data_IF_783899031719
#
_entry.id   IF_783899031719
#
_cell.length_a   1.000
_cell.length_b   1.000
_cell.length_c   1.000
_cell.angle_alpha   90.00
_cell.angle_beta   90.00
_cell.angle_gamma   90.00
#
_symmetry.space_group_name_H-M   'P 1'
#
loop_
_entity.id
_entity.type
_entity.pdbx_description
1 polymer ?
#
# COMPACT_ATOMS: atom_id res chain seq x y z
N UNK A 1 17.02 22.84 -19.35
CA UNK A 1 15.67 22.96 -19.42
C UNK A 1 15.27 21.96 -18.84
N UNK A 2 14.13 22.00 -17.86
CA UNK A 2 13.68 20.83 -16.80
C UNK A 2 12.82 19.53 -18.23
N UNK A 3 13.39 18.32 -17.77
CA UNK A 3 12.51 17.53 -18.77
C UNK A 3 11.30 18.03 -18.64
N UNK A 4 10.20 17.56 -19.31
CA UNK A 4 8.54 17.85 -19.62
C UNK A 4 8.53 17.07 -20.66
N UNK A 5 7.09 16.39 -19.60
CA UNK A 5 6.17 15.28 -21.00
C UNK A 5 4.84 16.11 -20.63
N UNK A 6 4.28 15.50 -21.64
CA UNK A 6 2.57 15.31 -22.22
C UNK A 6 1.90 15.13 -20.99
N UNK A 7 2.44 13.74 -20.54
CA UNK A 7 1.73 13.34 -19.19
C UNK A 7 3.30 12.65 -18.82
N UNK A 8 2.68 12.58 -16.77
CA UNK A 8 4.02 11.96 -16.20
C UNK A 8 3.11 11.31 -15.27
N UNK A 9 3.42 10.17 -15.04
CA UNK A 9 2.57 9.30 -14.37
C UNK A 9 3.77 8.64 -13.23
N UNK A 10 2.79 9.11 -11.76
CA UNK A 10 3.97 8.56 -10.10
C UNK A 10 3.57 7.30 -10.15
N UNK A 11 4.34 5.82 -10.09
CA UNK A 11 4.46 4.89 -9.55
C UNK A 11 3.98 3.71 -11.08
N UNK A 12 5.16 2.75 -11.37
CA UNK A 12 4.95 1.80 -11.80
C UNK A 12 4.42 0.64 -11.92
N UNK A 13 3.43 0.64 -10.93
CA UNK A 13 2.80 -0.54 -10.48
C UNK A 13 1.33 -1.13 -11.50
N UNK A 14 0.80 -1.90 -11.66
CA UNK A 14 -0.37 -2.42 -12.05
C UNK A 14 -1.06 -1.16 -12.91
N UNK A 15 -1.44 -0.14 -12.00
CA UNK A 15 -1.86 1.10 -12.18
C UNK A 15 -1.62 1.96 -13.33
N UNK A 16 -0.18 2.58 -13.06
CA UNK A 16 0.87 3.23 -13.56
C UNK A 16 0.89 2.89 -15.07
N UNK A 17 1.53 1.33 -15.16
CA UNK A 17 1.51 0.62 -16.55
C UNK A 17 0.45 1.05 -17.54
N UNK A 18 -0.71 0.80 -16.78
CA UNK A 18 -2.11 0.69 -18.22
C UNK A 18 -1.94 2.04 -18.59
N UNK A 19 -1.58 3.33 -17.46
CA UNK A 19 -1.54 4.60 -17.93
C UNK A 19 -1.02 5.01 -18.80
N UNK A 20 0.22 4.73 -18.30
CA UNK A 20 1.55 5.09 -19.44
C UNK A 20 1.16 4.07 -20.70
N UNK A 21 0.99 2.88 -21.12
CA UNK A 21 0.37 2.14 -22.33
C UNK A 21 -0.42 3.30 -22.80
N UNK A 22 -1.50 3.67 -22.07
CA UNK A 22 -2.37 3.73 -22.78
C UNK A 22 -2.33 5.50 -23.43
N UNK A 23 -1.78 6.15 -22.26
CA UNK A 23 -1.43 7.40 -22.68
C UNK A 23 -0.41 7.74 -23.79
N UNK A 24 0.49 6.96 -23.89
CA UNK A 24 1.72 6.73 -24.82
C UNK A 24 1.08 6.54 -26.55
N UNK A 25 -0.18 5.49 -26.37
CA UNK A 25 -1.02 4.99 -27.34
C UNK A 25 -1.83 5.75 -28.01
N UNK A 26 -1.72 6.98 -27.54
CA UNK A 26 -2.38 8.40 -28.18
C UNK A 26 -1.70 9.27 -28.48
N UNK A 27 0.02 9.01 -28.78
CA UNK A 27 1.00 9.97 -29.15
C UNK A 27 1.93 10.44 -27.96
N UNK A 28 0.98 10.86 -26.86
CA UNK A 28 1.83 11.56 -25.88
C UNK A 28 3.25 11.32 -25.49
N UNK A 29 3.87 12.26 -25.14
CA UNK A 29 5.75 11.93 -24.65
C UNK A 29 5.06 11.74 -22.81
N UNK A 30 5.49 10.49 -22.60
CA UNK A 30 4.88 9.70 -21.26
C UNK A 30 6.54 9.37 -20.57
N UNK A 31 6.48 10.46 -19.46
CA UNK A 31 7.67 9.65 -18.34
C UNK A 31 6.84 8.70 -16.99
N UNK A 32 7.17 7.43 -16.67
CA UNK A 32 6.77 6.58 -16.00
C UNK A 32 7.70 6.46 -14.91
N UNK A 33 7.66 7.11 -13.55
CA UNK A 33 8.39 7.11 -12.53
C UNK A 33 8.35 6.41 -11.22
N UNK A 34 9.08 5.85 -10.90
CA UNK A 34 9.17 4.97 -9.75
C UNK A 34 10.42 5.02 -9.03
N UNK A 35 10.04 5.09 -7.43
CA UNK A 35 11.28 5.08 -6.73
C UNK A 35 12.03 3.11 -6.61
N UNK A 36 11.34 2.73 -7.13
CA UNK A 36 11.61 1.00 -7.39
C UNK A 36 12.71 0.73 -8.90
N UNK A 37 13.96 0.12 -8.89
CA UNK A 37 14.78 -0.61 -9.72
C UNK A 37 13.66 -1.05 -10.93
N UNK A 38 12.83 -1.58 -10.81
CA UNK A 38 11.81 -2.47 -11.65
C UNK A 38 10.53 -1.79 -11.79
N UNK A 39 9.85 -2.18 -13.29
CA UNK A 39 8.42 -2.15 -12.84
C UNK A 39 7.21 -3.18 -12.19
N UNK A 40 6.16 -2.68 -11.86
CA UNK A 40 5.46 -3.46 -11.18
C UNK A 40 4.48 -3.22 -10.33
N UNK A 41 5.45 -2.92 -9.33
CA UNK A 41 5.25 -2.19 -8.21
C UNK A 41 4.59 -3.07 -6.91
N UNK A 42 4.01 -3.17 -6.25
CA UNK A 42 4.07 -4.19 -4.99
C UNK A 42 3.36 -5.64 -5.70
N UNK A 43 2.02 -5.57 -6.66
CA UNK A 43 1.40 -6.60 -6.57
C UNK A 43 2.70 -7.38 -7.59
N UNK A 44 2.75 -6.67 -9.11
CA UNK A 44 3.68 -7.83 -9.93
C UNK A 44 5.26 -7.23 -9.77
N UNK A 45 5.85 -7.69 -7.99
CA UNK A 45 6.83 -7.30 -7.49
C UNK A 45 8.31 -8.41 -8.11
N UNK A 46 9.52 -7.96 -8.93
CA UNK A 46 10.26 -8.88 -9.24
C UNK A 46 10.76 -10.21 -8.33
N UNK A 47 10.35 -11.45 -8.90
CA UNK A 47 10.74 -12.44 -8.10
C UNK A 47 12.01 -13.29 -8.62
N UNK A 48 12.84 -13.00 -8.02
CA UNK A 48 14.53 -13.22 -8.46
C UNK A 48 15.21 -15.23 -8.66
N UNK A 49 13.52 -15.85 -8.34
CA UNK A 49 14.14 -17.16 -8.22
C UNK A 49 12.59 -17.56 -9.42
N UNK A 50 11.67 -16.66 -9.59
CA UNK A 50 11.05 -17.26 -10.57
C UNK A 50 10.10 -16.04 -11.64
N UNK A 51 9.87 -16.67 -12.48
CA UNK A 51 9.69 -15.42 -14.04
C UNK A 51 8.33 -14.57 -13.50
N UNK A 52 8.16 -13.78 -13.70
CA UNK A 52 6.99 -12.45 -13.51
C UNK A 52 5.74 -13.10 -14.02
N UNK A 53 4.33 -13.17 -13.41
CA UNK A 53 3.42 -13.54 -14.03
C UNK A 53 3.42 -12.84 -15.63
N UNK A 54 2.77 -13.75 -16.59
CA UNK A 54 2.64 -12.98 -18.01
C UNK A 54 1.82 -12.13 -17.95
N UNK A 55 0.71 -12.13 -17.07
CA UNK A 55 0.14 -10.59 -17.05
C UNK A 55 1.08 -8.85 -16.99
N UNK A 56 1.89 -9.58 -16.16
CA UNK A 56 2.90 -8.33 -15.79
C UNK A 56 3.95 -8.45 -16.70
N UNK A 57 4.64 -9.20 -17.36
CA UNK A 57 5.50 -9.41 -18.67
C UNK A 57 4.61 -8.61 -19.64
N UNK A 58 3.31 -9.40 -20.16
CA UNK A 58 2.62 -8.35 -21.42
C UNK A 58 2.91 -7.17 -20.88
N UNK A 59 2.49 -6.21 -19.57
CA UNK A 59 2.07 -5.12 -19.33
C UNK A 59 3.72 -4.17 -19.32
N UNK A 60 4.43 -5.02 -18.87
CA UNK A 60 5.66 -4.44 -19.17
C UNK A 60 6.29 -4.09 -20.32
N UNK A 61 5.86 -5.23 -21.46
CA UNK A 61 6.96 -5.21 -22.84
C UNK A 61 5.93 -4.17 -23.60
N UNK A 62 4.24 -3.42 -23.23
CA UNK A 62 3.98 -2.39 -23.75
C UNK A 62 4.08 -1.16 -23.92
N UNK A 63 5.44 -0.88 -22.96
CA UNK A 63 5.88 0.06 -22.88
C UNK A 63 7.07 1.26 -23.58
N UNK A 64 6.47 0.69 -24.92
CA UNK A 64 7.45 1.04 -26.20
C UNK A 64 6.92 2.70 -26.07
N UNK A 65 7.47 3.10 -26.42
CA UNK A 65 7.37 5.19 -26.02
C UNK A 65 7.47 5.52 -25.11
N UNK A 66 7.57 4.35 -23.94
CA UNK A 66 7.15 5.62 -22.41
C UNK A 66 8.88 5.48 -21.90
N UNK A 67 9.37 6.67 -21.52
CA UNK A 67 10.46 7.30 -20.92
C UNK A 67 10.17 6.16 -19.44
N UNK A 68 10.67 5.14 -19.25
CA UNK A 68 10.84 4.39 -17.40
C UNK A 68 12.03 5.15 -17.22
N UNK A 69 11.58 5.64 -15.59
CA UNK A 69 12.36 6.59 -14.85
C UNK A 69 12.59 5.78 -13.52
N UNK A 70 13.07 4.77 -13.51
CA UNK A 70 13.30 3.70 -12.00
C UNK A 70 14.29 4.59 -11.39
N UNK A 71 14.16 4.01 -10.31
CA UNK A 71 15.08 4.76 -9.10
C UNK A 71 14.85 6.22 -8.81
N UNK A 72 13.33 6.52 -9.16
CA UNK A 72 13.38 7.79 -9.22
C UNK A 72 12.59 8.50 -7.72
N UNK A 73 12.60 9.45 -7.03
CA UNK A 73 11.84 9.30 -5.69
C UNK A 73 10.88 10.73 -5.72
N UNK A 74 9.80 11.00 -5.78
CA UNK A 74 9.72 12.07 -5.74
C UNK A 74 9.64 13.18 -4.29
N UNK A 75 10.26 14.18 -3.84
CA UNK A 75 10.64 14.35 -2.84
C UNK A 75 9.64 16.09 -2.57
N UNK A 76 9.43 16.69 -3.72
CA UNK A 76 8.66 17.70 -3.02
C UNK A 76 7.63 17.69 -4.48
N UNK A 77 6.66 18.97 -4.47
CA UNK A 77 5.69 19.62 -5.85
C UNK A 77 6.17 21.11 -5.91
N UNK A 78 6.46 21.61 -7.27
CA UNK A 78 6.41 22.53 -7.51
C UNK A 78 5.68 22.91 -8.56
N UNK A 79 5.51 24.08 -8.78
CA UNK A 79 4.53 25.02 -9.33
C UNK A 79 3.36 24.31 -10.77
N UNK A 80 4.40 23.82 -11.56
CA UNK A 80 3.96 22.71 -12.45
C UNK A 80 4.86 21.82 -12.78
N UNK A 81 5.66 21.15 -11.94
CA UNK A 81 6.88 20.34 -11.90
C UNK A 81 6.67 19.32 -10.39
N UNK A 82 7.87 18.30 -10.45
CA UNK A 82 7.81 17.43 -9.26
C UNK A 82 9.25 17.21 -9.26
N UNK A 83 9.88 18.01 -8.23
CA UNK A 83 11.07 17.65 -7.64
C UNK A 83 11.47 15.84 -7.21
N UNK A 84 12.68 15.76 -7.89
CA UNK A 84 12.45 13.89 -8.24
C UNK A 84 13.78 13.88 -7.26
N UNK A 85 14.24 13.15 -6.74
CA UNK A 85 15.45 12.49 -6.61
C UNK A 85 15.80 10.87 -7.34
N UNK A 86 17.09 11.06 -8.05
CA UNK A 86 17.39 10.27 -8.81
C UNK A 86 18.81 9.61 -8.60
N UNK A 87 19.16 8.72 -8.88
CA UNK A 87 20.96 8.38 -8.88
C UNK A 87 21.89 8.97 -9.13
N UNK A 88 21.61 9.93 -10.15
CA UNK A 88 22.40 11.22 -10.74
C UNK A 88 22.14 12.31 -9.75
N UNK A 89 21.72 12.29 -8.96
CA UNK A 89 21.08 13.77 -8.27
C UNK A 89 19.36 14.04 -8.41
N UNK A 90 19.39 15.37 -8.05
CA UNK A 90 18.06 15.46 -7.97
C UNK A 90 17.53 16.79 -9.28
N UNK A 91 16.62 16.00 -9.77
CA UNK A 91 15.76 17.45 -10.67
C UNK A 91 14.30 17.64 -11.15
N UNK A 92 14.07 18.67 -11.47
CA UNK A 92 12.61 19.23 -11.62
C UNK A 92 12.22 18.41 -12.98
N UNK A 93 10.76 17.78 -13.39
CA UNK A 93 10.33 17.08 -13.85
C UNK A 93 8.73 18.08 -14.07
N UNK A 94 8.92 18.67 -14.89
CA UNK A 94 8.08 19.18 -15.72
C UNK A 94 6.97 18.14 -16.50
N UNK A 95 5.44 18.35 -16.44
CA UNK A 95 4.72 18.18 -17.15
C UNK A 95 3.38 18.86 -17.41
N UNK A 96 2.26 18.67 -18.40
CA UNK A 96 1.21 18.73 -19.25
C UNK A 96 -0.15 18.27 -17.97
N UNK A 97 0.11 16.56 -17.82
CA UNK A 97 -0.72 16.22 -16.97
C UNK A 97 -0.02 15.46 -16.03
N UNK A 98 -0.64 15.17 -14.78
CA UNK A 98 0.17 14.19 -14.04
C UNK A 98 -1.01 13.11 -13.20
N UNK A 99 -0.75 11.85 -13.46
CA UNK A 99 -1.65 10.46 -12.98
C UNK A 99 -0.86 10.05 -11.82
N UNK A 100 -1.46 10.26 -10.57
CA UNK A 100 -0.93 9.80 -9.61
C UNK A 100 -1.48 8.05 -8.88
N UNK A 101 -0.46 7.17 -9.28
CA UNK A 101 -0.36 5.60 -9.92
C UNK A 101 -0.03 5.47 -8.22
N UNK A 102 -0.26 6.28 -7.20
CA UNK A 102 1.07 5.75 -5.85
C UNK A 102 0.79 4.12 -4.95
N UNK A 103 -0.40 3.56 -5.74
CA UNK A 103 -0.56 2.30 -4.65
C UNK A 103 -1.25 2.45 -3.43
N UNK A 104 -1.04 1.45 -2.35
CA UNK A 104 -0.88 1.48 -1.06
C UNK A 104 0.23 0.44 -0.16
N UNK A 105 0.13 0.94 0.50
CA UNK A 105 1.04 0.13 1.94
C UNK A 105 -0.02 -0.41 2.64
N UNK A 106 0.91 -1.74 3.42
CA UNK A 106 -0.22 -2.53 4.61
C UNK A 106 -0.30 -1.47 5.59
N UNK A 107 -1.34 -1.68 5.93
CA UNK A 107 -2.05 -0.85 7.59
C UNK A 107 -1.55 -2.64 8.67
N UNK A 108 -0.16 -1.62 9.36
CA UNK A 108 0.27 -2.74 10.67
C UNK A 108 -0.03 -2.57 11.98
N UNK A 109 -0.56 -3.19 12.58
CA UNK A 109 -1.28 -2.40 14.08
C UNK A 109 -0.52 -3.13 14.92
N UNK A 110 -0.36 -2.61 15.77
CA UNK A 110 0.51 -2.80 16.74
C UNK A 110 0.04 -3.62 18.55
N UNK A 111 0.86 -4.49 18.20
CA UNK A 111 0.22 -5.61 19.97
C UNK A 111 1.77 -6.12 20.56
N UNK A 112 2.01 -6.15 21.73
CA UNK A 112 3.00 -6.65 22.49
C UNK A 112 4.57 -7.20 21.12
N UNK A 113 4.88 -6.69 21.47
CA UNK A 113 6.36 -7.47 20.77
C UNK A 113 6.41 -7.71 19.52
N UNK A 114 5.38 -6.99 18.42
CA UNK A 114 5.15 -6.70 16.71
C UNK A 114 6.53 -5.99 15.98
N UNK A 115 7.43 -5.16 17.39
CA UNK A 115 8.42 -4.77 17.02
C UNK A 115 9.66 -5.68 16.51
N UNK A 116 9.52 -7.31 17.13
CA UNK A 116 10.88 -7.89 17.06
C UNK A 116 10.72 -8.27 16.10
N UNK A 117 12.35 -8.47 15.69
CA UNK A 117 13.18 -8.72 14.27
C UNK A 117 12.10 -10.38 14.15
N UNK A 118 11.79 -10.84 12.95
CA UNK A 118 11.19 -11.42 12.52
C UNK A 118 9.52 -11.64 12.49
N UNK A 119 9.08 -10.33 13.14
CA UNK A 119 7.72 -10.19 12.63
C UNK A 119 7.81 -8.54 11.28
N UNK A 120 6.95 -9.31 11.01
CA UNK A 120 7.30 -7.81 9.54
C UNK A 120 5.14 -8.77 9.09
N UNK A 121 4.93 -7.04 7.81
CA UNK A 121 3.83 -6.92 7.42
C UNK A 121 3.20 -8.52 6.49
N UNK A 122 2.56 -9.39 5.80
CA UNK A 122 2.74 -10.34 4.98
C UNK A 122 3.10 -10.05 3.56
N UNK A 123 2.55 -8.85 3.09
CA UNK A 123 3.47 -7.99 1.64
C UNK A 123 4.34 -7.74 2.12
N UNK A 124 4.92 -7.65 2.92
CA UNK A 124 7.23 -6.87 3.53
C UNK A 124 7.12 -8.61 3.20
N UNK A 125 6.82 -9.77 4.11
CA UNK A 125 7.75 -10.62 4.02
C UNK A 125 7.50 -11.56 2.70
N UNK A 126 6.33 -11.20 1.88
CA UNK A 126 5.98 -11.96 0.32
C UNK A 126 7.14 -10.77 -0.45
N UNK A 127 7.41 -9.54 -0.02
CA UNK A 127 8.30 -8.77 -1.14
C UNK A 127 9.63 -9.44 -1.28
N UNK A 128 10.19 -9.33 0.37
CA UNK A 128 11.30 -9.60 0.59
C UNK A 128 11.68 -11.23 0.30
N UNK A 129 10.67 -12.23 0.25
CA UNK A 129 11.07 -13.39 -0.15
C UNK A 129 11.14 -13.85 -1.82
N UNK A 130 10.49 -12.95 -2.17
CA UNK A 130 10.27 -12.65 -4.09
C UNK A 130 12.36 -12.00 -4.50
N UNK A 131 12.46 -10.88 -3.35
CA UNK A 131 13.61 -10.24 -3.33
C UNK A 131 15.09 -11.46 -2.72
N UNK A 132 14.49 -12.62 -2.43
CA UNK A 132 15.80 -13.75 -2.13
C UNK A 132 16.20 -13.84 -0.45
N UNK A 133 15.26 -13.43 0.02
CA UNK A 133 15.28 -13.51 1.39
C UNK A 133 14.85 -14.25 1.64
N UNK A 134 15.81 -15.15 2.71
CA UNK A 134 16.00 -16.85 3.11
C UNK A 134 15.14 -17.05 4.09
N UNK A 135 13.96 -17.58 3.53
CA UNK A 135 12.96 -18.26 4.20
C UNK A 135 12.76 -19.92 4.48
N UNK A 136 13.88 -20.67 3.35
CA UNK A 136 14.05 -21.73 3.37
C UNK A 136 14.14 -22.67 5.03
N UNK A 137 12.99 -23.70 4.73
CA UNK A 137 12.71 -24.23 6.10
C UNK A 137 12.15 -23.07 7.74
N UNK A 138 12.17 -22.66 7.66
CA UNK A 138 11.93 -21.54 8.65
C UNK A 138 10.22 -22.04 8.67
N UNK A 139 10.00 -21.75 9.94
CA UNK A 139 8.91 -22.15 10.73
C UNK A 139 8.15 -20.29 10.22
N UNK A 140 6.88 -20.18 9.54
CA UNK A 140 6.10 -19.11 9.35
C UNK A 140 4.70 -19.25 9.98
N UNK A 141 3.97 -18.18 11.00
CA UNK A 141 2.77 -18.24 11.33
C UNK A 141 2.44 -16.57 10.58
N UNK A 142 1.29 -16.62 9.54
CA UNK A 142 0.76 -15.95 8.77
C UNK A 142 -0.74 -15.88 9.22
N UNK A 143 -0.70 -14.03 9.92
CA UNK A 143 -2.00 -13.98 10.13
C UNK A 143 -2.52 -12.21 10.03
N UNK A 144 -3.88 -12.52 10.10
CA UNK A 144 -4.79 -10.92 9.66
C UNK A 144 -6.23 -11.40 9.07
N UNK A 145 -6.21 -10.18 7.93
CA UNK A 145 -7.21 -10.21 6.99
C UNK A 145 -7.23 -10.45 5.82
N UNK A 146 -8.30 -11.23 5.05
CA UNK A 146 -8.13 -11.21 3.67
C UNK A 146 -7.56 -11.87 2.83
N UNK A 147 -7.90 -11.89 1.45
CA UNK A 147 -7.55 -13.09 0.55
C UNK A 147 -5.94 -13.15 0.51
N UNK A 148 -5.17 -11.74 0.59
CA UNK A 148 -3.61 -11.73 0.49
C UNK A 148 -2.96 -12.54 1.54
N UNK A 149 -3.33 -12.78 2.82
CA UNK A 149 -3.12 -13.60 3.60
C UNK A 149 -2.88 -15.19 3.04
N UNK A 150 -3.86 -15.43 1.98
CA UNK A 150 -3.62 -16.82 1.07
C UNK A 150 -2.50 -16.87 0.10
N UNK A 151 -2.21 -15.51 -0.69
CA UNK A 151 -1.58 -15.27 -1.66
C UNK A 151 -0.17 -15.19 -0.58
N UNK A 152 -0.01 -14.19 0.37
CA UNK A 152 1.47 -14.63 1.18
C UNK A 152 1.74 -16.10 1.46
N UNK A 153 1.23 -16.99 2.03
CA UNK A 153 1.49 -18.38 2.93
C UNK A 153 1.68 -19.11 1.30
N UNK A 154 0.78 -18.67 0.27
CA UNK A 154 1.36 -19.70 -1.47
C UNK A 154 2.95 -19.28 -1.74
N UNK A 155 3.36 -18.03 -1.33
CA UNK A 155 4.24 -17.56 -1.79
C UNK A 155 5.59 -17.70 -0.64
N UNK A 156 5.82 -17.81 0.82
CA UNK A 156 5.98 -18.47 1.15
C UNK A 156 6.58 -19.62 1.27
N UNK A 157 5.63 -20.62 1.32
CA UNK A 157 5.69 -22.20 1.19
C UNK A 157 6.38 -22.39 -0.71
N UNK A 158 6.33 -21.55 -1.82
CA UNK A 158 6.93 -22.14 -2.93
C UNK A 158 8.21 -21.42 -3.01
N UNK A 159 9.04 -21.07 -2.02
CA UNK A 159 9.99 -20.34 -1.75
C UNK A 159 10.58 -21.48 -0.18
N UNK A 160 9.91 -22.40 0.21
CA UNK A 160 10.41 -23.40 1.04
C UNK A 160 10.16 -23.07 2.26
N UNK A 161 9.74 -22.27 2.89
CA UNK A 161 8.95 -21.86 3.73
C UNK A 161 8.52 -23.07 4.65
N UNK A 162 7.90 -23.32 6.52
CA UNK A 162 7.49 -23.96 6.20
C UNK A 162 6.32 -23.32 7.34
N UNK A 163 5.20 -23.55 6.37
CA UNK A 163 4.07 -22.49 6.98
C UNK A 163 2.63 -23.51 7.82
N UNK A 164 3.28 -22.49 9.47
CA UNK A 164 2.39 -23.88 10.43
C UNK A 164 0.49 -23.40 9.83
N UNK A 165 0.67 -22.54 10.29
CA UNK A 165 -0.96 -22.51 9.52
C UNK A 165 -1.17 -20.32 8.99
N UNK A 166 -2.73 -20.92 8.77
CA UNK A 166 -3.08 -18.88 8.31
C UNK A 166 -4.38 -19.00 9.82
N UNK A 167 -4.10 -17.59 10.20
CA UNK A 167 -5.15 -16.86 11.10
C UNK A 167 -5.66 -16.09 10.55
N UNK A 168 -7.02 -16.28 10.33
CA UNK A 168 -8.07 -15.21 9.90
C UNK A 168 -8.58 -14.24 10.68
N UNK A 169 -8.91 -13.27 10.94
CA UNK A 169 -9.51 -12.62 12.00
C UNK A 169 -11.29 -12.61 11.54
N UNK A 170 -11.52 -12.59 10.72
CA UNK A 170 -13.10 -12.75 10.13
C UNK A 170 -13.48 -13.90 10.30
N UNK A 171 -14.66 -14.35 11.16
CA UNK A 171 -15.35 -15.07 12.10
C UNK A 171 -15.36 -15.99 10.37
N UNK A 172 -15.52 -17.60 10.58
CA UNK A 172 -15.96 -18.62 9.31
C UNK A 172 -17.47 -18.37 8.57
N UNK A 173 -18.24 -17.89 9.67
CA UNK A 173 -19.41 -17.40 9.09
C UNK A 173 -19.66 -15.68 7.84
N UNK A 174 -18.86 -15.18 8.51
CA UNK A 174 -18.17 -13.90 7.71
C UNK A 174 -17.30 -14.84 6.11
N UNK A 175 -16.21 -15.48 6.36
CA UNK A 175 -15.93 -15.74 5.36
C UNK A 175 -16.42 -16.66 4.58
N UNK A 176 -17.48 -17.80 4.80
CA UNK A 176 -18.46 -18.44 4.20
C UNK A 176 -19.69 -17.36 3.27
N UNK A 177 -20.02 -16.39 3.74
CA UNK A 177 -20.78 -15.60 3.29
C UNK A 177 -20.28 -14.74 1.89
N UNK A 178 -18.70 -14.42 2.20
CA UNK A 178 -18.13 -14.05 1.27
C UNK A 178 -17.55 -15.35 0.12
N UNK A 179 -17.73 -16.46 0.32
CA UNK A 179 -17.71 -17.34 -0.47
C UNK A 179 -18.48 -17.59 -1.21
N UNK A 180 -19.74 -17.41 -0.81
CA UNK A 180 -21.44 -17.57 -1.72
C UNK A 180 -21.39 -16.57 -2.79
N UNK A 181 -20.57 -15.31 -2.16
CA UNK A 181 -20.82 -14.44 -3.07
C UNK A 181 -19.42 -14.31 -4.00
N UNK A 182 -18.84 -15.14 -4.12
CA UNK A 182 -18.07 -15.43 -5.50
C UNK A 182 -18.62 -16.00 -6.25
N UNK A 183 -20.01 -16.27 -6.16
CA UNK A 183 -20.47 -16.94 -7.70
C UNK A 183 -20.84 -15.38 -8.55
N UNK A 184 -20.75 -14.55 -8.31
CA UNK A 184 -20.67 -13.41 -9.07
C UNK A 184 -19.65 -13.29 -9.62
N UNK A 185 -18.21 -13.42 -9.61
CA UNK A 185 -17.29 -13.03 -9.85
C UNK A 185 -16.45 -14.69 -9.96
N UNK A 186 -16.85 -15.52 -10.80
CA UNK A 186 -16.42 -16.94 -11.59
C UNK A 186 -14.71 -17.27 -11.41
N UNK A 187 -14.20 -15.85 -11.90
CA UNK A 187 -12.24 -16.40 -11.93
C UNK A 187 -12.03 -16.05 -10.89
N UNK A 188 -12.47 -15.30 -9.71
CA UNK A 188 -11.88 -15.01 -8.64
C UNK A 188 -12.40 -16.71 -7.43
N UNK A 189 -13.42 -17.00 -7.94
CA UNK A 189 -13.66 -18.36 -7.32
C UNK A 189 -12.93 -19.42 -7.22
N UNK A 190 -12.64 -19.74 -8.63
CA UNK A 190 -11.28 -20.21 -9.13
C UNK A 190 -9.82 -20.06 -9.23
N UNK A 191 -9.27 -19.16 -8.49
CA UNK A 191 -8.36 -18.30 -7.74
C UNK A 191 -8.20 -18.88 -6.61
N UNK A 192 -9.38 -18.17 -5.91
CA UNK A 192 -9.76 -18.88 -4.29
C UNK A 192 -9.30 -20.51 -4.20
N UNK A 193 -9.49 -21.13 -5.12
CA UNK A 193 -9.74 -22.31 -5.06
C UNK A 193 -8.94 -22.92 -5.23
N UNK A 194 -7.75 -22.75 -6.31
CA UNK A 194 -7.02 -23.16 -6.75
C UNK A 194 -5.65 -22.57 -5.57
N UNK A 195 -5.60 -21.55 -4.62
CA UNK A 195 -4.66 -21.13 -3.74
C UNK A 195 -5.18 -21.98 -2.74
N UNK A 196 -6.53 -22.12 -2.26
CA UNK A 196 -6.79 -23.30 -1.05
C UNK A 196 -5.94 -24.68 -1.26
N UNK A 197 -5.93 -25.42 -2.79
CA UNK A 197 -5.16 -26.21 -3.05
C UNK A 197 -4.25 -26.58 -2.72
N UNK A 198 -3.35 -25.76 -3.40
CA UNK A 198 -1.86 -25.43 -3.39
C UNK A 198 -1.34 -25.44 -1.69
N UNK A 199 -2.45 -24.53 -0.90
CA UNK A 199 -2.34 -24.84 0.26
C UNK A 199 -2.85 -25.96 1.24
N UNK A 200 -3.03 -26.67 0.64
CA UNK A 200 -3.67 -28.18 1.03
C UNK A 200 -2.50 -28.48 2.13
N UNK A 201 -3.12 -28.97 3.45
CA UNK A 201 -2.49 -29.32 4.65
C UNK A 201 -2.01 -28.21 5.66
N UNK A 202 -1.69 -26.73 5.33
CA UNK A 202 -1.86 -25.24 5.75
C UNK A 202 -3.10 -25.60 7.04
N UNK A 203 -3.19 -25.20 8.06
CA UNK A 203 -4.40 -24.94 8.93
C UNK A 203 -4.36 -23.56 8.19
N UNK A 204 -6.20 -23.33 7.94
CA UNK A 204 -6.74 -22.47 8.24
C UNK A 204 -7.90 -22.01 9.00
N UNK A 205 -7.30 -21.16 9.95
CA UNK A 205 -7.88 -20.60 11.12
C UNK A 205 -9.15 -19.39 11.20
N UNK A 206 -10.30 -19.46 10.95
CA UNK A 206 -10.96 -18.09 11.37
C UNK A 206 -11.19 -17.92 12.67
N UNK A 207 -11.29 -16.52 12.72
CA UNK A 207 -11.83 -15.64 14.33
C UNK A 207 -11.09 -15.98 14.96
N UNK A 208 -9.26 -15.58 14.47
CA UNK A 208 -7.96 -15.97 14.96
C UNK A 208 -7.08 -14.77 14.54
N UNK A 209 -6.75 -14.10 15.70
CA UNK A 209 -5.50 -13.11 15.15
C UNK A 209 -4.19 -12.97 16.71
N UNK A 210 -3.32 -12.84 16.22
CA UNK A 210 -1.86 -12.63 17.05
C UNK A 210 -2.17 -11.50 18.11
N UNK A 211 -2.33 -12.23 19.39
CA UNK A 211 -2.43 -11.29 20.59
C UNK A 211 -1.15 -10.53 20.97
N UNK A 212 0.06 -11.38 21.02
CA UNK A 212 1.22 -11.31 21.51
C UNK A 212 2.69 -12.06 20.61
N UNK A 213 3.42 -11.35 20.47
CA UNK A 213 4.69 -12.14 19.93
C UNK A 213 6.01 -12.07 21.23
N UNK A 214 6.64 -12.79 21.40
CA UNK A 214 7.64 -13.00 22.25
C UNK A 214 9.33 -13.48 21.41
N UNK A 215 9.98 -12.95 22.16
CA UNK A 215 11.56 -13.27 21.75
C UNK A 215 11.99 -12.42 22.74
N UNK A 216 13.61 -12.64 22.45
CA UNK A 216 14.52 -11.97 23.00
C UNK A 216 15.04 -10.98 21.88
N UNK A 217 16.02 -11.54 21.10
CA UNK A 217 16.76 -11.47 20.08
C UNK A 217 15.69 -10.64 18.16
N UNK A 218 14.66 -12.23 18.27
CA UNK A 218 13.81 -12.33 17.61
C UNK A 218 12.84 -12.86 17.81
N UNK A 219 11.22 -13.08 17.05
CA UNK A 219 10.05 -13.94 17.54
C UNK A 219 10.83 -15.16 17.55
N UNK A 220 10.24 -15.73 18.35
CA UNK A 220 10.37 -17.46 19.01
C UNK A 220 9.13 -17.84 19.07
N UNK A 221 8.15 -17.40 20.05
CA UNK A 221 6.85 -17.70 19.72
C UNK A 221 5.79 -16.67 19.76
N UNK A 222 4.58 -17.10 19.25
CA UNK A 222 3.46 -15.71 19.31
C UNK A 222 2.18 -16.93 19.98
N UNK A 223 1.27 -15.80 20.94
CA UNK A 223 0.13 -15.98 21.12
C UNK A 223 -0.60 -15.71 20.41
N UNK A 224 -1.82 -16.71 19.79
CA UNK A 224 -3.16 -16.83 19.06
C UNK A 224 -4.28 -17.17 19.77
N UNK A 225 -5.02 -15.93 19.60
CA UNK A 225 -6.41 -15.98 20.21
C UNK A 225 -7.22 -16.30 19.02
N UNK A 226 -8.15 -17.51 19.34
CA UNK A 226 -9.22 -18.16 18.75
C UNK A 226 -10.26 -18.93 19.66
N UNK A 227 -11.75 -18.79 18.75
CA UNK A 227 -12.83 -18.96 19.14
C UNK A 227 -12.74 -20.11 20.36
N UNK A 228 -11.56 -21.20 20.07
CA UNK A 228 -11.20 -22.50 20.76
C UNK A 228 -10.37 -21.83 21.93
N UNK A 229 -9.93 -20.50 22.48
CA UNK A 229 -9.23 -20.36 23.50
C UNK A 229 -7.92 -19.55 22.97
N UNK A 230 -7.16 -19.09 23.47
CA UNK A 230 -5.47 -19.00 23.39
C UNK A 230 -4.55 -20.31 23.35
N UNK A 231 -3.53 -19.98 22.24
CA UNK A 231 -2.71 -21.25 21.83
C UNK A 231 -1.28 -20.46 21.80
N UNK A 232 -0.35 -20.89 21.82
CA UNK A 232 1.05 -20.49 21.62
C UNK A 232 1.47 -21.14 20.72
N UNK A 233 2.18 -20.74 19.68
CA UNK A 233 3.06 -21.48 18.39
C UNK A 233 4.40 -21.08 18.75
N UNK A 234 5.26 -22.19 18.36
CA UNK A 234 6.51 -21.24 17.85
C UNK A 234 7.08 -21.23 16.56
N UNK A 235 7.55 -19.95 16.40
CA UNK A 235 7.60 -19.68 14.90
C UNK A 235 9.10 -18.90 14.87
N UNK A 236 9.88 -19.04 13.47
CA UNK A 236 11.29 -18.24 13.23
C UNK A 236 10.47 -17.00 12.27
N UNK A 237 9.26 -16.64 12.20
CA UNK A 237 8.57 -15.63 11.38
C UNK A 237 7.37 -15.07 11.52
N UNK A 238 6.93 -14.06 11.94
CA UNK A 238 5.50 -13.96 11.95
C UNK A 238 5.26 -13.13 10.53
N UNK A 239 4.18 -13.11 9.90
CA UNK A 239 3.88 -12.35 8.96
C UNK A 239 1.86 -11.98 9.03
N UNK A 240 2.03 -10.77 9.67
CA UNK A 240 1.03 -9.89 9.96
C UNK A 240 0.41 -8.76 8.62
N UNK A 241 -0.87 -9.14 8.28
CA UNK A 241 -2.00 -8.29 7.50
C UNK A 241 -3.23 -7.94 7.35
N UNK A 242 -3.60 -6.60 8.44
CA UNK A 242 -4.65 -6.65 8.79
C UNK A 242 -5.53 -5.25 7.32
N UNK A 243 -4.79 -5.25 6.41
CA UNK A 243 -5.03 -4.67 5.42
C UNK A 243 -4.50 -3.77 4.88
N UNK A 244 -4.89 -2.63 4.01
CA UNK A 244 -4.33 -1.68 2.93
C UNK A 244 -4.52 -0.23 3.16
N UNK A 245 -3.24 0.71 3.29
CA UNK A 245 -3.94 1.99 3.04
C UNK A 245 -3.41 2.67 2.22
N UNK A 246 -4.15 3.51 1.53
CA UNK A 246 -4.05 4.60 0.34
C UNK A 246 -2.40 5.09 0.70
N UNK A 247 -1.60 5.58 -0.56
CA UNK A 247 -0.10 6.02 -0.63
C UNK A 247 -0.63 7.78 -0.72
N UNK A 248 -1.51 8.51 -0.02
CA UNK A 248 -1.92 9.88 -0.70
C UNK A 248 -0.93 11.18 -0.29
N UNK A 249 0.19 11.07 0.39
CA UNK A 249 0.85 11.78 0.81
C UNK A 249 1.25 13.07 -0.12
N UNK A 250 1.54 12.52 -2.00
CA UNK A 250 2.04 13.07 -2.91
C UNK A 250 0.38 14.35 -3.39
N UNK A 251 -0.62 13.81 -3.42
CA UNK A 251 -1.86 14.06 -3.53
C UNK A 251 -2.34 15.26 -2.83
N UNK A 252 -1.82 14.92 -0.97
CA UNK A 252 -2.21 16.01 0.21
C UNK A 252 -1.25 16.97 -0.46
N UNK A 253 0.28 17.04 -1.20
CA UNK A 253 1.03 18.06 -1.43
C UNK A 253 0.62 19.01 -2.40
N UNK A 254 -0.37 18.13 -3.68
CA UNK A 254 -0.95 18.76 -4.58
C UNK A 254 -1.84 19.97 -4.43
N UNK A 255 -2.20 19.69 -2.99
CA UNK A 255 -4.00 20.25 -2.54
C UNK A 255 -5.18 19.24 -3.25
N UNK A 256 -4.77 18.46 -3.59
CA UNK A 256 -6.11 17.37 -3.79
C UNK A 256 -6.70 17.27 -2.74
N UNK A 257 -8.13 17.20 -2.85
CA UNK A 257 -9.29 16.88 -2.01
C UNK A 257 -9.53 15.72 -1.56
N UNK A 258 -9.43 15.06 -0.53
CA UNK A 258 -9.40 13.43 -0.07
C UNK A 258 -10.77 13.41 0.41
N UNK A 259 -11.20 12.08 0.55
CA UNK A 259 -12.27 11.51 0.80
C UNK A 259 -12.00 10.78 2.31
N UNK A 260 -12.93 9.97 2.82
CA UNK A 260 -12.40 9.35 3.52
C UNK A 260 -13.21 7.85 3.94
N UNK A 261 -12.52 6.77 3.76
CA UNK A 261 -12.83 5.59 4.42
C UNK A 261 -12.49 5.04 5.92
N UNK A 262 -13.54 5.40 6.76
CA UNK A 262 -13.01 4.82 7.74
C UNK A 262 -12.01 6.46 8.38
N UNK A 263 -10.54 5.43 9.32
CA UNK A 263 -9.53 6.72 9.17
C UNK A 263 -8.90 7.33 8.88
N UNK A 264 -8.53 6.75 7.49
CA UNK A 264 -7.84 6.56 6.01
C UNK A 264 -8.53 7.49 4.83
N UNK A 265 -7.35 8.38 4.87
CA UNK A 265 -7.62 9.28 3.26
C UNK A 265 -7.71 8.48 2.31
N UNK A 266 -8.36 8.55 1.06
CA UNK A 266 -7.71 8.47 -0.56
C UNK A 266 -8.28 9.74 -0.93
N UNK A 267 -7.43 9.93 -2.24
CA UNK A 267 -8.07 11.09 -3.40
C UNK A 267 -8.93 10.74 -3.42
N UNK A 268 -9.77 12.05 -3.54
CA UNK A 268 -11.56 12.66 -4.34
C UNK A 268 -11.21 12.07 -4.96
N UNK A 269 -12.48 11.78 -6.32
CA UNK A 269 -12.27 11.83 -7.60
C UNK A 269 -13.09 11.97 -8.14
N UNK A 270 -13.60 12.28 -9.32
CA UNK A 270 -14.69 12.08 -10.45
C UNK A 270 -14.73 10.68 -11.27
N UNK A 271 -15.97 10.46 -11.55
CA UNK A 271 -15.80 9.29 -12.48
C UNK A 271 -15.03 9.15 -13.28
N UNK A 272 -14.19 10.08 -13.95
CA UNK A 272 -13.45 10.22 -15.28
C UNK A 272 -11.95 9.67 -14.23
N UNK A 273 -11.92 9.69 -13.21
CA UNK A 273 -10.67 10.14 -12.17
C UNK A 273 -9.93 10.95 -11.99
N UNK A 274 -10.49 12.37 -12.50
CA UNK A 274 -10.10 14.05 -12.09
C UNK A 274 -9.83 14.32 -10.41
N UNK A 275 -9.08 14.50 -10.08
CA UNK A 275 -8.83 15.61 -8.86
C UNK A 275 -9.80 16.58 -8.88
N UNK A 276 -9.41 17.52 -7.86
CA UNK A 276 -9.64 18.80 -7.65
C UNK A 276 -8.85 19.65 -8.08
N UNK A 277 -7.67 18.87 -8.20
CA UNK A 277 -6.42 20.14 -8.86
C UNK A 277 -6.48 19.57 -10.65
N UNK A 278 -6.55 20.42 -11.57
CA UNK A 278 -6.55 20.82 -12.68
C UNK A 278 -5.34 19.95 -13.41
N UNK A 279 -5.36 19.38 -14.24
CA UNK A 279 -4.77 18.42 -14.89
C UNK A 279 -4.05 17.60 -13.87
N UNK A 280 -4.60 16.77 -13.04
CA UNK A 280 -4.18 16.17 -12.20
C UNK A 280 -5.20 15.04 -11.93
N UNK A 281 -5.00 13.59 -12.19
CA UNK A 281 -5.62 12.76 -11.93
C UNK A 281 -5.04 11.46 -10.69
N UNK A 282 -5.76 10.45 -10.52
CA UNK A 282 -5.86 9.47 -9.50
C UNK A 282 -6.16 8.51 -9.95
N UNK A 283 -5.18 7.00 -9.62
CA UNK A 283 -5.81 6.16 -10.49
C UNK A 283 -5.32 4.82 -9.33
N UNK A 284 -6.16 3.94 -9.35
CA UNK A 284 -5.87 2.13 -8.39
C UNK A 284 -6.19 2.89 -6.95
N UNK A 285 -4.89 1.83 -6.46
CA UNK A 285 -5.19 2.21 -4.88
C UNK A 285 -5.54 3.82 -4.53
N UNK A 286 -4.63 4.72 -5.11
CA UNK A 286 -4.75 5.98 -4.48
C UNK A 286 -5.87 6.60 -4.64
N UNK A 287 -7.10 6.17 -5.00
CA UNK A 287 -8.47 6.48 -5.10
C UNK A 287 -9.19 5.77 -4.44
N UNK A 288 -8.70 4.74 -3.09
CA UNK A 288 -9.43 3.94 -2.66
C UNK A 288 -9.38 2.01 -3.01
N UNK A 289 -9.12 1.62 -2.40
CA UNK A 289 -9.05 0.13 -2.37
C UNK A 289 -9.46 -0.71 -2.87
N UNK A 290 -8.99 -1.31 -4.60
CA UNK A 290 -9.85 -1.67 -5.49
C UNK A 290 -9.07 -3.30 -5.52
N UNK A 291 -7.93 -3.31 -5.63
CA UNK A 291 -7.70 -4.33 -5.88
C UNK A 291 -6.84 -4.07 -7.45
N UNK A 292 -6.15 -5.06 -8.19
CA UNK A 292 -5.40 -5.30 -9.41
C UNK A 292 -6.59 -5.15 -10.32
N UNK A 293 -7.58 -5.52 -10.64
CA UNK A 293 -8.18 -5.16 -12.07
C UNK A 293 -8.89 -3.81 -11.91
N UNK A 294 -9.30 -3.37 -10.46
CA UNK A 294 -9.17 -2.04 -10.68
C UNK A 294 -7.97 -1.29 -11.37
N UNK A 295 -7.01 -1.50 -10.46
CA UNK A 295 -6.22 -0.45 -10.81
C UNK A 295 -5.70 -0.55 -12.24
N UNK A 296 -5.54 -1.91 -12.86
CA UNK A 296 -5.61 -1.41 -14.54
C UNK A 296 -6.75 -0.71 -15.35
N UNK A 297 -7.53 -0.91 -15.37
CA UNK A 297 -9.00 -0.20 -15.84
C UNK A 297 -8.82 1.45 -15.28
N UNK A 298 -8.79 1.51 -14.38
CA UNK A 298 -8.04 3.07 -13.78
C UNK A 298 -7.06 3.54 -14.33
N UNK A 299 -6.17 3.07 -14.67
CA UNK A 299 -5.18 3.48 -14.78
C UNK A 299 -5.06 3.68 -16.47
N UNK A 300 -5.45 2.91 -17.40
CA UNK A 300 -6.52 2.83 -18.24
C UNK A 300 -7.03 4.01 -18.56
N UNK A 301 -7.77 4.24 -17.83
CA UNK A 301 -9.17 5.14 -18.05
C UNK A 301 -8.35 6.90 -17.67
N UNK A 302 -7.19 6.88 -16.76
CA UNK A 302 -6.75 8.59 -16.50
C UNK A 302 -5.63 8.40 -17.62
N UNK A 303 -5.17 7.16 -18.19
CA UNK A 303 -4.60 7.87 -19.32
C UNK A 303 -4.83 8.04 -20.73
N UNK A 304 -6.14 7.65 -21.15
CA UNK A 304 -7.35 8.32 -21.79
C UNK A 304 -7.39 9.43 -21.32
N UNK A 305 -8.31 9.92 -20.49
CA UNK A 305 -8.72 11.22 -19.99
C UNK A 305 -7.50 12.15 -20.04
N UNK A 306 -6.27 12.17 -19.92
CA UNK A 306 -5.16 12.98 -19.32
C UNK A 306 -4.59 13.44 -21.03
N UNK A 307 -5.00 12.29 -22.05
CA UNK A 307 -5.00 12.70 -23.45
C UNK A 307 -5.57 13.26 -24.01
N UNK A 308 -7.27 13.63 -23.67
CA UNK A 308 -8.57 14.49 -24.25
C UNK A 308 -9.24 13.17 -24.81
N UNK A 309 -9.00 11.86 -24.32
CA UNK A 309 -9.74 10.71 -24.99
C UNK A 309 -11.31 10.01 -24.17
N UNK A 310 -11.61 11.17 -23.51
CA UNK A 310 -12.85 10.92 -22.27
C UNK A 310 -13.74 9.78 -23.22
N UNK A 311 -13.85 9.75 -24.19
CA UNK A 311 -14.85 8.45 -24.45
C UNK A 311 -14.74 7.18 -24.51
N UNK A 312 -13.63 7.14 -24.63
CA UNK A 312 -12.99 5.74 -24.86
C UNK A 312 -12.95 5.23 -23.02
N UNK A 313 -12.41 6.24 -22.25
CA UNK A 313 -12.35 6.39 -20.76
C UNK A 313 -13.90 6.07 -19.99
N UNK A 314 -15.09 6.23 -20.79
CA UNK A 314 -16.26 6.25 -20.99
C UNK A 314 -16.50 4.34 -21.01
N UNK A 315 -16.38 4.36 -21.74
CA UNK A 315 -16.42 2.44 -22.27
C UNK A 315 -16.02 1.91 -21.09
N UNK A 316 -14.82 2.14 -20.77
CA UNK A 316 -14.56 1.40 -18.97
C UNK A 316 -14.97 1.27 -17.98
N UNK A 317 -16.29 2.39 -18.04
CA UNK A 317 -16.82 2.31 -16.55
C UNK A 317 -17.61 1.10 -16.30
N UNK A 318 -18.80 0.23 -16.82
CA UNK A 318 -19.35 -0.83 -16.41
C UNK A 318 -18.43 -1.89 -15.85
N UNK A 319 -17.05 -2.12 -16.68
CA UNK A 319 -16.38 -2.86 -16.42
C UNK A 319 -15.48 -2.75 -14.65
N UNK A 320 -14.92 -1.19 -14.29
CA UNK A 320 -14.33 -0.55 -13.79
C UNK A 320 -15.90 -0.64 -12.35
N UNK A 321 -17.07 -0.55 -12.87
CA UNK A 321 -17.69 -0.45 -11.18
C UNK A 321 -17.88 -1.63 -10.96
N UNK A 322 -18.27 -2.53 -12.08
CA UNK A 322 -18.23 -3.78 -11.73
C UNK A 322 -17.07 -4.51 -10.75
N UNK A 323 -15.72 -3.99 -11.06
CA UNK A 323 -14.68 -4.48 -10.27
C UNK A 323 -14.44 -3.83 -8.53
N UNK A 324 -15.17 -2.65 -8.49
CA UNK A 324 -14.99 -1.85 -7.92
C UNK A 324 -16.32 -2.63 -6.70
N UNK A 325 -17.06 -2.89 -7.29
CA UNK A 325 -18.04 -3.77 -6.08
C UNK A 325 -17.40 -4.81 -5.32
N UNK A 326 -16.59 -5.64 -6.51
CA UNK A 326 -15.64 -6.56 -5.80
C UNK A 326 -14.98 -6.28 -4.57
N UNK A 327 -14.33 -5.00 -4.76
CA UNK A 327 -13.22 -4.38 -3.65
C UNK A 327 -14.52 -4.13 -2.40
N UNK A 328 -15.46 -3.17 -3.05
CA UNK A 328 -16.56 -3.13 -1.75
C UNK A 328 -16.77 -4.42 -1.00
N UNK A 329 -17.21 -5.88 -1.45
CA UNK A 329 -17.48 -6.85 -1.38
C UNK A 329 -16.03 -7.36 0.05
N UNK A 330 -14.79 -7.08 -0.38
CA UNK A 330 -13.96 -7.08 0.24
C UNK A 330 -13.79 -6.26 1.58
N UNK A 331 -13.87 -5.14 1.27
CA UNK A 331 -13.64 -4.57 2.28
C UNK A 331 -15.11 -4.84 3.58
N UNK A 332 -16.20 -5.31 3.01
CA UNK A 332 -16.95 -5.38 4.05
C UNK A 332 -16.97 -6.69 4.99
N UNK A 333 -16.62 -7.79 4.07
CA UNK A 333 -15.98 -9.35 4.42
C UNK A 333 -15.11 -9.12 5.55
N UNK A 334 -13.76 -8.09 5.27
CA UNK A 334 -12.53 -8.71 5.91
C UNK A 334 -12.43 -6.99 6.95
N UNK A 335 -13.79 -6.35 6.71
CA UNK A 335 -13.47 -5.18 8.07
C UNK A 335 -12.41 -5.83 9.23
N UNK A 336 -11.99 -4.47 9.59
CA UNK A 336 -10.65 -4.82 10.82
C UNK A 336 -11.86 -5.31 12.20
N UNK A 337 -11.74 -6.03 13.33
CA UNK A 337 -12.32 -6.67 14.61
C UNK A 337 -11.73 -5.28 15.07
N UNK A 338 -12.82 -4.90 15.70
CA UNK A 338 -12.76 -3.93 17.21
C UNK A 338 -11.75 -4.26 18.18
N UNK A 339 -11.93 -5.87 18.02
CA UNK A 339 -10.60 -5.97 19.68
C UNK A 339 -9.19 -6.03 18.95
N UNK A 340 -8.84 -5.54 17.24
CA UNK A 340 -7.71 -5.63 17.05
C UNK A 340 -7.01 -4.13 17.31
N UNK A 341 -7.65 -2.81 18.05
CA UNK A 341 -7.60 -1.93 17.92
C UNK A 341 -7.07 -1.17 19.91
N UNK A 342 -7.32 -2.89 20.35
CA UNK A 342 -7.32 -2.67 21.61
C UNK A 342 -6.22 -3.42 22.31
N UNK A 343 -4.84 -4.05 21.19
CA UNK A 343 -4.20 -4.97 21.55
C UNK A 343 -3.15 -4.69 21.77
N UNK A 344 -2.64 -3.28 21.81
CA UNK A 344 -1.20 -2.43 22.59
C UNK A 344 -1.83 -2.43 23.74
N UNK A 345 -0.63 -2.40 24.39
CA UNK A 345 -0.91 -2.30 26.20
C UNK A 345 0.44 -0.82 26.00
N UNK A 346 0.32 -0.32 27.49
CA UNK A 346 0.83 1.22 27.51
C UNK A 346 2.60 1.07 26.93
N UNK A 347 2.97 -0.30 27.46
CA UNK A 347 4.44 -0.27 27.16
C UNK A 347 4.45 -0.79 25.29
N UNK A 348 3.38 -0.97 24.62
CA UNK A 348 4.00 -1.21 23.17
C UNK A 348 3.93 -0.22 22.37
N UNK A 349 5.35 -0.44 22.23
CA UNK A 349 6.06 0.35 21.00
C UNK A 349 5.01 1.09 19.83
N UNK A 350 4.60 2.11 19.88
CA UNK A 350 3.98 2.78 18.47
C UNK A 350 5.07 3.50 17.25
N UNK A 351 5.88 4.00 17.77
CA UNK A 351 6.60 4.37 16.85
C UNK A 351 7.87 3.61 17.03
N UNK A 352 8.70 2.48 15.91
CA UNK A 352 9.38 1.89 15.77
C UNK A 352 10.70 2.84 15.51
N UNK A 353 10.41 4.03 15.21
CA UNK A 353 12.05 4.44 14.40
C UNK A 353 12.19 5.63 15.92
N UNK A 354 11.60 5.86 16.72
CA UNK A 354 11.84 6.88 17.81
C UNK A 354 11.61 6.12 19.16
N UNK A 355 11.12 4.79 19.57
CA UNK A 355 11.07 3.66 19.91
C UNK A 355 9.96 4.55 21.48
N UNK A 356 8.83 5.17 20.81
CA UNK A 356 8.11 5.61 21.31
C UNK A 356 6.51 4.73 21.64
N UNK A 357 6.61 4.32 23.17
CA UNK A 357 5.19 3.30 23.91
C UNK A 357 3.80 4.13 23.43
N UNK A 358 2.94 3.51 23.84
CA UNK A 358 1.73 4.26 23.58
C UNK A 358 1.08 4.41 24.96
N UNK A 359 2.18 4.88 26.22
CA UNK A 359 1.48 5.09 27.52
C UNK A 359 2.80 6.84 27.13
N UNK A 360 3.44 6.62 26.43
CA UNK A 360 4.50 8.08 25.84
C UNK A 360 3.41 9.18 25.04
N UNK A 361 2.05 8.81 24.48
CA UNK A 361 1.17 9.27 23.75
C UNK A 361 -0.03 10.11 24.79
N UNK A 362 -0.07 9.60 25.77
CA UNK A 362 -1.71 9.90 26.91
C UNK A 362 -1.17 11.63 27.16
N UNK A 363 -2.50 12.00 27.08
CA UNK A 363 -2.42 13.27 27.48
C UNK A 363 -2.60 14.17 26.36
N UNK A 364 -1.96 13.76 25.40
CA UNK A 364 -2.10 14.44 23.92
C UNK A 364 -3.43 14.61 23.80
N UNK A 365 -4.04 15.52 22.86
CA UNK A 365 -5.23 15.51 22.48
C UNK A 365 -4.83 15.87 20.82
N UNK A 366 -3.75 16.25 20.57
CA UNK A 366 -3.71 16.17 19.20
C UNK A 366 -2.03 15.81 18.53
N UNK A 367 -2.32 15.20 16.96
CA UNK A 367 -0.75 14.54 16.39
C UNK A 367 0.63 15.38 16.90
N UNK A 368 0.46 16.80 16.68
CA UNK A 368 1.77 17.92 16.51
C UNK A 368 2.49 17.96 17.76
N UNK A 369 0.93 18.44 18.57
CA UNK A 369 2.13 18.46 20.25
C UNK A 369 2.42 16.88 20.56
N UNK A 370 1.88 15.12 20.44
CA UNK A 370 2.48 14.50 20.54
C UNK A 370 3.83 14.25 19.79
N UNK A 371 3.57 14.33 18.49
CA UNK A 371 5.06 14.51 17.91
C UNK A 371 6.38 15.65 18.61
N UNK A 372 5.74 16.77 18.47
CA UNK A 372 7.13 17.97 19.41
C UNK A 372 7.52 16.94 20.64
N UNK A 373 6.55 16.58 21.77
CA UNK A 373 7.17 16.14 22.76
C UNK A 373 7.86 14.38 22.44
N UNK A 374 7.27 13.55 22.12
CA UNK A 374 7.80 12.88 22.08
C UNK A 374 8.87 12.24 20.93
N UNK A 375 8.50 12.88 19.56
CA UNK A 375 9.30 12.74 18.62
C UNK A 375 8.84 11.33 17.39
N UNK A 376 7.34 11.06 18.09
CA UNK A 376 6.37 10.14 17.41
C UNK A 376 6.29 10.36 15.71
N UNK A 377 6.29 9.86 14.96
CA UNK A 377 6.33 10.22 13.32
C UNK A 377 7.55 11.01 12.39
N UNK A 378 8.55 11.80 13.75
CA UNK A 378 9.69 11.81 12.71
C UNK A 378 10.69 11.22 12.46
N UNK A 379 11.09 9.98 12.56
CA UNK A 379 11.92 9.26 12.32
C UNK A 379 11.73 8.99 10.97
N UNK A 380 12.81 7.53 10.38
CA UNK A 380 12.52 7.35 8.87
C UNK A 380 11.59 7.04 8.17
N UNK A 381 10.53 6.74 8.31
CA UNK A 381 9.19 6.27 7.65
C UNK A 381 8.26 7.47 7.78
N UNK A 382 8.39 8.33 8.29
CA UNK A 382 7.85 9.71 8.20
C UNK A 382 6.34 9.50 8.79
N UNK A 383 6.05 8.90 10.23
CA UNK A 383 5.06 8.72 10.21
C UNK A 383 3.89 7.81 9.50
N UNK A 384 4.09 6.82 8.39
CA UNK A 384 3.77 6.32 7.38
C UNK A 384 2.84 4.85 8.61
N UNK A 385 3.69 4.47 9.31
CA UNK A 385 3.68 3.45 9.80
C UNK A 385 2.49 3.82 11.40
N UNK A 386 3.31 4.89 12.54
CA UNK A 386 2.73 4.90 13.62
C UNK A 386 1.95 5.73 13.61
N UNK A 387 1.75 6.89 12.52
CA UNK A 387 0.45 8.18 12.20
C UNK A 387 -0.77 6.89 11.88
N UNK A 388 -0.48 6.19 10.90
CA UNK A 388 -1.55 4.93 10.47
C UNK A 388 -2.25 4.20 11.36
N UNK A 389 -1.65 3.65 12.27
CA UNK A 389 -1.54 2.90 13.45
C UNK A 389 -2.49 3.98 14.38
N UNK A 390 -2.10 4.88 14.67
CA UNK A 390 -2.43 5.95 15.63
C UNK A 390 -4.19 6.28 15.21
N UNK A 391 -4.03 6.82 13.65
CA UNK A 391 -5.70 6.90 13.19
C UNK A 391 -6.58 5.87 13.00
N UNK A 392 -5.97 4.20 13.50
CA UNK A 392 -6.81 3.18 13.37
C UNK A 392 -7.34 2.64 14.66
N UNK A 393 -6.18 3.02 15.84
CA UNK A 393 -6.71 2.91 17.27
C UNK A 393 -7.32 4.27 17.95
N UNK A 394 -7.84 5.23 16.82
CA UNK A 394 -8.86 6.19 17.27
C UNK A 394 -8.22 7.27 17.94
N UNK A 395 -6.66 7.63 18.21
CA UNK A 395 -5.89 8.72 18.82
C UNK A 395 -6.01 10.02 17.68
N UNK A 396 -4.89 9.61 17.11
CA UNK A 396 -4.81 11.29 15.97
C UNK A 396 -5.08 11.17 14.65
N UNK A 397 -5.62 12.04 13.84
CA UNK A 397 -6.07 11.92 12.51
C UNK A 397 -5.15 12.00 11.57
N UNK A 398 -4.93 11.08 10.72
CA UNK A 398 -3.54 11.74 9.42
C UNK A 398 -4.32 12.66 8.84
N UNK A 399 -3.46 13.94 8.82
CA UNK A 399 -3.75 14.93 8.17
C UNK A 399 -2.22 15.64 8.15
N UNK A 400 -2.09 16.26 6.73
CA UNK A 400 -1.51 16.89 5.86
C UNK A 400 0.19 16.03 5.85
N UNK A 401 0.66 16.60 4.40
CA UNK A 401 1.90 16.19 3.92
C UNK A 401 3.01 16.92 3.93
N UNK A 402 4.26 16.84 4.56
CA UNK A 402 5.16 18.35 4.44
C UNK A 402 6.01 17.55 3.24
N UNK A 403 6.71 18.53 2.55
CA UNK A 403 8.43 17.83 1.84
C UNK A 403 9.46 18.17 3.38
N UNK A 404 9.97 17.04 2.44
CA UNK A 404 9.92 15.95 1.76
C UNK A 404 9.03 15.36 1.84
N UNK A 405 8.69 14.51 0.83
CA UNK A 405 7.59 13.47 1.29
C UNK A 405 8.61 12.14 2.06
N UNK A 406 9.26 11.96 1.12
CA UNK A 406 10.68 10.54 1.80
C UNK A 406 12.06 11.27 2.25
N UNK A 407 12.49 10.57 3.22
CA UNK A 407 13.64 11.10 3.35
C UNK A 407 14.29 11.34 2.34
N UNK A 408 15.54 12.29 2.10
CA UNK A 408 15.90 13.09 1.12
C UNK A 408 17.38 13.31 1.33
N UNK A 409 18.35 13.70 0.35
CA UNK A 409 19.72 13.77 0.26
C UNK A 409 19.50 15.22 0.76
N UNK A 410 20.54 15.79 1.48
CA UNK A 410 20.71 16.99 2.05
C UNK A 410 21.40 18.19 0.60
N UNK A 411 22.23 17.55 -0.32
CA UNK A 411 21.96 18.28 -1.45
C UNK A 411 20.64 18.25 -2.53
N UNK A 412 20.01 17.34 -2.58
CA UNK A 412 18.40 17.03 -3.07
C UNK A 412 17.59 18.79 -2.51
N UNK A 413 17.36 18.53 -1.15
CA UNK A 413 17.10 19.82 -0.31
C UNK A 413 17.76 21.06 -0.71
N UNK A 414 18.74 21.18 -0.48
CA UNK A 414 19.67 22.40 -0.76
C UNK A 414 18.92 23.18 -2.27
N UNK A 415 18.68 22.36 -3.08
CA UNK A 415 18.55 22.44 -4.20
C UNK A 415 16.59 22.93 -4.52
N UNK A 416 16.06 22.76 -3.26
CA UNK A 416 14.75 23.63 -3.30
C UNK A 416 15.00 25.17 -3.36
N UNK A 417 14.03 25.33 -4.59
CA UNK A 417 14.56 27.19 -4.58
C UNK A 417 13.31 28.16 -3.67
N UNK A 418 12.11 27.25 -3.49
CA UNK A 418 11.33 27.89 -2.56
C UNK A 418 10.37 26.97 -1.90
N UNK A 419 10.43 27.24 -0.63
CA UNK A 419 9.81 26.66 0.46
C UNK A 419 8.22 27.40 0.19
N UNK A 420 6.98 26.29 0.32
CA UNK A 420 5.80 26.92 0.18
C UNK A 420 5.40 28.07 1.26
N UNK A 421 5.05 28.92 0.91
CA UNK A 421 4.82 30.33 1.85
C UNK A 421 3.66 29.38 3.20
N UNK A 422 3.89 29.67 4.05
CA UNK A 422 3.21 29.63 5.69
C UNK A 422 1.78 29.54 5.14
N UNK A 423 1.13 30.21 4.32
CA UNK A 423 -0.32 30.61 4.62
C UNK A 423 -1.03 29.52 3.25
N UNK A 424 -0.44 28.40 3.06
CA UNK A 424 -0.99 27.29 2.53
C UNK A 424 -0.77 26.03 3.36
N UNK A 425 -0.99 26.52 5.16
CA UNK A 425 -1.01 25.57 6.12
C UNK A 425 -1.69 26.04 7.08
N UNK A 426 -2.61 27.68 6.82
CA UNK A 426 -3.60 27.91 7.93
C UNK A 426 -5.39 27.66 7.67
N UNK A 427 -5.09 27.62 6.67
CA UNK A 427 -6.43 26.80 6.56
C UNK A 427 -7.13 25.60 6.24
N UNK A 428 -7.21 25.03 7.72
CA UNK A 428 -8.30 24.02 7.99
C UNK A 428 -8.20 23.64 9.58
#
# INVERSE_FOLDING_TARGET
MPDRYDVLVVGAGPAGLAAAHTAAAHGARVGLLDAQPRPGGQVWRHDVRRQAPRAARDAIEKLHGVDVLANHSVVSVESSALRVEAPQGSRSIAYGSLILATGARELLLPFPGWTLPGVTGAGGLQALTKQGWPVTGKRVVVAGSGPLLLAAADTLRKHGANVLGIFEQAPATTVRAFARQLRHWPARAVQAAGLRLRLAGVPYRFGSFVRRAHGEDAVQRVDIESPGGMQTLECDLLAVGYGLVPNTELAQMLGCAMDYLGPHPHVSVDRLLRTSVEGVYAAGEAGGIGGLAVARLEGAMAGHVATGHSVAAHALLPQRDRERRFGALLSRHFALDARLRSLADNDTLICRCEDVTLSELDGFTDARAAKLATRCGMGACQGRICGTALAELGRFPRNGARPPIFPARLATLAGLTTLPSDDAYRGS
#
